data_IF_229979488175
#
_entry.id   IF_229979488175
#
_cell.length_a   1.000
_cell.length_b   1.000
_cell.length_c   1.000
_cell.angle_alpha   90.00
_cell.angle_beta   90.00
_cell.angle_gamma   90.00
#
_symmetry.space_group_name_H-M   'P 1'
#
loop_
_entity.id
_entity.type
_entity.pdbx_description
1 polymer ?
#
# COMPACT_ATOMS: atom_id res chain seq x y z
N UNK A 1 -10.68 21.28 -11.14
CA UNK A 1 -11.43 20.46 -10.41
C UNK A 1 -12.60 21.30 -10.16
N UNK A 2 -13.70 20.64 -9.98
CA UNK A 2 -15.29 21.38 -9.78
C UNK A 2 -15.57 21.12 -8.37
N UNK A 3 -15.82 22.09 -6.93
CA UNK A 3 -16.17 22.03 -5.47
C UNK A 3 -17.56 21.38 -6.15
N UNK A 4 -17.71 20.32 -4.84
CA UNK A 4 -18.83 19.68 -5.03
C UNK A 4 -20.16 20.51 -4.44
N UNK A 5 -19.97 21.51 -3.75
CA UNK A 5 -20.35 21.86 -3.17
C UNK A 5 -21.05 23.29 -3.72
N UNK A 6 -20.14 24.14 -4.40
CA UNK A 6 -20.12 25.57 -5.10
C UNK A 6 -20.13 25.37 -6.74
N UNK A 7 -19.65 23.98 -7.34
CA UNK A 7 -19.03 23.56 -8.51
C UNK A 7 -18.40 24.35 -9.08
N UNK A 8 -17.97 25.76 -8.38
CA UNK A 8 -16.40 26.46 -8.90
C UNK A 8 -15.55 25.69 -9.67
N UNK A 9 -14.76 26.07 -10.75
CA UNK A 9 -13.16 25.70 -10.60
C UNK A 9 -12.26 25.45 -9.76
N UNK A 10 -12.07 24.53 -8.90
CA UNK A 10 -10.93 24.29 -7.60
C UNK A 10 -9.44 24.68 -8.77
N UNK A 11 -8.33 25.23 -8.66
CA UNK A 11 -7.20 24.43 -8.90
C UNK A 11 -6.44 23.71 -8.11
N UNK A 12 -5.78 22.79 -9.36
CA UNK A 12 -5.10 21.66 -9.06
C UNK A 12 -4.16 22.14 -7.64
N UNK A 13 -4.17 20.62 -6.68
CA UNK A 13 -3.64 20.77 -4.91
C UNK A 13 -4.25 21.71 -4.03
N UNK A 14 -4.80 22.79 -4.38
CA UNK A 14 -5.92 23.25 -3.21
C UNK A 14 -6.53 22.23 -2.42
N UNK A 15 -5.93 22.36 -1.45
CA UNK A 15 -7.39 21.55 0.09
C UNK A 15 -8.42 22.10 0.25
N UNK A 16 -8.81 23.17 -0.18
CA UNK A 16 -9.83 24.34 0.23
C UNK A 16 -10.69 24.62 -0.78
N UNK A 17 -11.69 25.20 -1.31
CA UNK A 17 -12.34 25.52 -2.17
C UNK A 17 -12.11 27.32 -2.29
N UNK A 18 -11.57 27.77 -3.09
CA UNK A 18 -11.43 29.17 -2.85
C UNK A 18 -12.48 29.93 -3.08
N UNK A 19 -13.91 29.49 -3.12
CA UNK A 19 -15.32 30.15 -3.50
C UNK A 19 -15.90 30.34 -2.60
N UNK A 20 -15.77 28.80 -1.83
CA UNK A 20 -16.82 28.51 -0.43
C UNK A 20 -16.02 28.27 0.83
N UNK A 21 -14.94 27.91 0.72
CA UNK A 21 -14.47 27.36 1.71
C UNK A 21 -14.07 26.31 2.31
N UNK A 22 -14.92 25.32 2.01
CA UNK A 22 -15.22 23.51 1.87
C UNK A 22 -13.83 23.11 1.43
N UNK A 23 -13.58 22.18 2.28
CA UNK A 23 -12.17 21.48 2.28
C UNK A 23 -12.71 20.25 0.75
N UNK A 24 -11.70 20.46 0.01
CA UNK A 24 -11.88 19.94 -1.13
C UNK A 24 -11.86 18.02 -1.18
N UNK A 25 -11.96 17.15 -1.16
CA UNK A 25 -11.55 15.83 -1.39
C UNK A 25 -10.69 15.38 -1.58
N UNK A 26 -9.47 15.21 -1.19
CA UNK A 26 -8.39 14.80 -2.40
C UNK A 26 -8.21 14.20 -3.39
N UNK A 27 -8.20 14.75 -4.75
CA UNK A 27 -8.59 14.13 -5.78
C UNK A 27 -7.81 12.77 -6.25
N UNK A 28 -7.76 11.68 -6.39
CA UNK A 28 -7.09 10.63 -6.56
C UNK A 28 -6.04 11.30 -7.99
N UNK A 29 -4.93 11.35 -7.81
CA UNK A 29 -3.80 11.86 -8.39
C UNK A 29 -3.83 10.67 -9.51
N UNK A 30 -4.27 10.91 -11.31
CA UNK A 30 -4.29 9.97 -12.23
C UNK A 30 -2.36 9.55 -12.63
N UNK A 31 -1.67 10.88 -12.21
CA UNK A 31 -0.44 10.19 -12.41
C UNK A 31 0.36 10.30 -11.35
N UNK A 32 1.48 9.41 -11.13
CA UNK A 32 2.73 9.47 -10.05
C UNK A 32 2.97 11.06 -9.35
N UNK A 33 3.46 11.63 -10.29
CA UNK A 33 4.39 12.73 -9.70
C UNK A 33 2.90 13.77 -8.50
N UNK A 34 1.73 13.93 -9.39
CA UNK A 34 0.79 14.15 -8.39
C UNK A 34 0.35 13.23 -6.93
N UNK A 35 0.29 12.21 -7.15
CA UNK A 35 0.27 11.39 -6.02
C UNK A 35 1.79 11.63 -5.18
N UNK A 36 2.52 11.49 -5.83
CA UNK A 36 3.74 11.82 -4.61
C UNK A 36 4.09 13.46 -3.96
N UNK A 37 4.01 14.21 -4.61
CA UNK A 37 3.64 15.21 -4.37
C UNK A 37 2.34 15.75 -3.41
N UNK A 38 1.35 14.78 -3.15
CA UNK A 38 0.07 15.00 -2.74
C UNK A 38 0.32 14.22 -0.75
N UNK A 39 0.81 13.04 -1.29
CA UNK A 39 1.66 12.74 0.13
C UNK A 39 2.84 12.75 0.83
N UNK A 40 3.44 13.28 0.07
CA UNK A 40 4.82 14.16 0.20
C UNK A 40 4.48 15.62 1.28
N UNK A 41 3.52 16.18 0.95
CA UNK A 41 2.67 17.69 1.92
C UNK A 41 1.65 16.83 3.11
N UNK A 42 0.72 16.02 2.69
CA UNK A 42 0.01 15.30 4.08
C UNK A 42 1.30 14.83 4.95
N UNK A 43 2.36 14.34 4.74
CA UNK A 43 3.30 13.89 5.76
C UNK A 43 3.76 15.02 6.52
N UNK A 44 4.53 15.88 5.41
CA UNK A 44 5.26 17.18 6.23
C UNK A 44 4.26 18.08 6.93
N UNK A 45 3.13 18.19 6.60
CA UNK A 45 2.03 19.33 7.79
C UNK A 45 2.01 17.78 8.93
N UNK A 46 1.32 17.09 8.85
CA UNK A 46 0.85 16.12 9.67
C UNK A 46 2.23 15.26 10.40
N UNK A 47 3.57 15.55 10.05
CA UNK A 47 4.42 14.52 11.09
C UNK A 47 4.42 14.50 12.05
N UNK A 48 4.01 15.41 13.41
CA UNK A 48 3.98 14.74 14.81
C UNK A 48 2.84 13.70 14.80
N UNK A 49 1.86 14.22 13.83
CA UNK A 49 0.46 13.19 13.97
C UNK A 49 1.13 11.81 13.59
N UNK A 50 1.58 11.36 12.66
CA UNK A 50 1.91 10.39 12.10
C UNK A 50 3.16 9.72 12.74
N UNK A 51 3.71 10.13 13.51
CA UNK A 51 5.14 9.99 14.15
C UNK A 51 4.46 8.69 15.49
N UNK A 52 3.91 9.30 16.04
CA UNK A 52 3.51 8.21 17.27
C UNK A 52 3.07 7.10 17.22
N UNK A 53 1.50 6.90 16.12
CA UNK A 53 1.39 5.70 15.60
C UNK A 53 1.99 4.67 14.49
N UNK A 54 3.00 5.50 13.89
CA UNK A 54 4.32 4.83 13.51
C UNK A 54 5.35 4.53 13.82
N UNK A 55 5.67 4.62 15.23
CA UNK A 55 6.47 4.42 17.00
C UNK A 55 6.11 2.88 17.34
N UNK A 56 4.42 3.22 17.43
CA UNK A 56 3.65 1.99 18.03
C UNK A 56 3.92 1.01 16.97
N UNK A 57 3.33 1.42 15.81
CA UNK A 57 3.24 0.24 14.81
C UNK A 57 4.86 -0.80 15.00
N UNK A 58 5.72 0.30 14.80
CA UNK A 58 7.31 -0.44 14.80
C UNK A 58 7.43 -1.49 15.96
N UNK A 59 6.95 -0.97 17.37
CA UNK A 59 7.25 -1.95 18.36
C UNK A 59 6.33 -3.07 18.22
N UNK A 60 4.94 -3.24 17.75
CA UNK A 60 4.32 -4.00 17.36
C UNK A 60 4.77 -5.09 16.68
N UNK A 61 5.33 -4.75 15.22
CA UNK A 61 5.19 -5.55 13.64
C UNK A 61 6.04 -5.97 13.93
N UNK A 62 6.66 -6.94 15.41
CA UNK A 62 7.44 -8.16 15.07
C UNK A 62 6.87 -9.52 15.23
N UNK A 63 5.63 -9.14 16.16
CA UNK A 63 5.40 -10.45 16.18
C UNK A 63 4.60 -10.51 15.16
N UNK A 64 5.18 -12.42 14.81
CA UNK A 64 4.96 -13.17 13.62
C UNK A 64 3.38 -12.97 12.96
N UNK A 65 2.22 -13.86 13.38
CA UNK A 65 1.41 -13.85 13.43
C UNK A 65 0.38 -12.97 13.98
N UNK A 66 0.06 -11.72 14.69
CA UNK A 66 -0.37 -10.47 14.90
C UNK A 66 -0.02 -9.48 14.18
N UNK A 67 1.16 -9.08 13.73
CA UNK A 67 1.74 -8.40 12.67
C UNK A 67 0.49 -8.22 11.18
N UNK A 68 -0.11 -9.07 10.91
CA UNK A 68 -0.70 -9.07 10.02
C UNK A 68 -1.93 -8.30 10.21
N UNK A 69 -2.40 -8.18 11.54
CA UNK A 69 -3.88 -7.67 11.84
C UNK A 69 -3.22 -5.69 12.37
N UNK A 70 -1.64 -5.77 12.60
CA UNK A 70 -1.02 -3.96 12.72
C UNK A 70 -0.72 -3.48 11.26
N UNK A 71 -0.42 -4.13 10.18
CA UNK A 71 -0.55 -3.70 9.25
C UNK A 71 -1.60 -3.25 8.84
N UNK A 72 -2.57 -4.49 9.31
CA UNK A 72 -4.13 -3.82 8.69
C UNK A 72 -4.66 -2.59 9.36
N UNK A 73 -4.39 -2.38 10.90
CA UNK A 73 -4.59 -1.53 11.79
C UNK A 73 -4.15 -0.30 10.88
N UNK A 74 -2.72 -0.32 10.96
CA UNK A 74 -1.71 0.78 10.70
C UNK A 74 -2.48 1.81 9.16
N UNK A 75 -2.44 0.68 8.20
CA UNK A 75 -2.38 1.07 7.24
C UNK A 75 -4.23 1.72 6.49
N UNK A 76 -5.13 1.03 7.64
CA UNK A 76 -6.42 1.39 7.50
C UNK A 76 -6.60 2.85 8.39
N UNK A 77 -5.74 3.05 8.81
CA UNK A 77 -6.06 4.80 9.97
C UNK A 77 -5.42 5.46 8.72
N UNK A 78 -3.96 5.38 8.18
CA UNK A 78 -3.74 6.26 7.36
C UNK A 78 -5.04 6.38 5.81
N UNK A 79 -5.33 5.26 5.67
CA UNK A 79 -6.57 5.74 4.15
C UNK A 79 -7.34 6.55 5.29
N UNK A 80 -8.11 6.28 6.79
CA UNK A 80 -8.90 7.17 6.84
C UNK A 80 -8.70 8.50 7.12
N UNK A 81 -6.99 8.72 7.61
CA UNK A 81 -6.31 10.07 7.32
C UNK A 81 -6.73 10.90 6.13
N UNK A 82 -5.76 9.94 5.09
CA UNK A 82 -6.09 10.50 3.94
C UNK A 82 -7.64 11.04 3.11
N UNK A 83 -8.45 9.95 3.27
CA UNK A 83 -9.50 10.55 3.28
C UNK A 83 -10.54 11.48 4.01
N UNK A 84 -10.48 11.53 5.30
CA UNK A 84 -11.41 12.19 5.94
C UNK A 84 -10.87 13.61 6.93
N UNK A 85 -9.19 13.35 7.12
CA UNK A 85 -8.31 14.16 8.08
C UNK A 85 -8.23 13.78 9.04
N UNK A 86 -8.87 12.36 9.21
CA UNK A 86 -9.00 11.80 10.93
C UNK A 86 -7.77 11.64 11.40
N UNK A 87 -6.67 12.39 12.42
CA UNK A 87 -5.31 12.05 13.02
C UNK A 87 -5.69 10.20 13.18
N UNK A 88 -4.70 9.79 12.67
CA UNK A 88 -4.25 8.40 12.86
C UNK A 88 -3.95 8.15 14.66
N UNK A 89 -4.68 7.45 15.28
CA UNK A 89 -4.56 7.47 16.70
C UNK A 89 -3.68 5.99 17.06
N UNK A 90 -3.39 5.75 18.09
CA UNK A 90 -2.61 4.34 18.04
C UNK A 90 -3.58 3.33 18.64
N UNK A 91 -4.56 4.09 18.92
CA UNK A 91 -5.77 2.47 19.12
C UNK A 91 -6.17 2.11 17.75
N UNK A 92 -6.17 2.87 16.69
CA UNK A 92 -6.05 2.31 15.37
C UNK A 92 -5.40 1.12 15.11
N UNK A 93 -4.70 1.10 15.47
CA UNK A 93 -3.42 0.14 14.98
C UNK A 93 -4.00 -1.55 15.90
N UNK A 94 -4.95 -1.51 16.45
CA UNK A 94 -5.30 -2.65 17.27
C UNK A 94 -7.04 -3.17 16.54
N UNK A 95 -7.29 -1.87 16.10
CA UNK A 95 -9.18 -2.44 15.62
C UNK A 95 -9.28 -2.66 14.37
N UNK A 96 -8.39 -2.98 13.70
CA UNK A 96 -8.72 -3.80 11.91
C UNK A 96 -8.08 -5.41 12.15
N UNK A 97 -9.25 -6.12 13.34
CA UNK A 97 -8.90 -7.30 13.12
C UNK A 97 -10.07 -8.24 12.47
N UNK A 98 -10.80 -7.37 12.15
CA UNK A 98 -12.24 -7.90 11.20
C UNK A 98 -11.63 -8.41 9.88
N UNK A 99 -10.54 -8.35 9.24
CA UNK A 99 -9.95 -8.05 8.02
C UNK A 99 -8.75 -9.54 8.19
N UNK A 100 -8.32 -9.66 9.20
CA UNK A 100 -7.55 -10.33 9.51
C UNK A 100 -7.29 -11.78 8.46
N UNK A 101 -7.89 -12.60 8.94
CA UNK A 101 -8.32 -13.90 8.49
C UNK A 101 -7.96 -13.72 6.45
N UNK A 102 -8.42 -12.94 5.77
CA UNK A 102 -8.62 -12.73 5.02
C UNK A 102 -7.23 -11.91 3.91
N UNK A 103 -6.92 -10.92 5.26
CA UNK A 103 -5.18 -10.74 4.71
C UNK A 103 -4.40 -11.74 5.00
N UNK A 104 -4.35 -12.53 6.11
CA UNK A 104 -3.79 -13.62 6.11
C UNK A 104 -3.89 -14.66 4.98
N UNK A 105 -4.51 -15.00 4.55
CA UNK A 105 -5.12 -15.74 3.65
C UNK A 105 -4.56 -15.49 1.93
N UNK A 106 -4.10 -13.92 2.00
CA UNK A 106 -3.70 -13.22 1.14
C UNK A 106 -2.14 -13.05 0.71
N UNK A 107 -1.73 -13.30 1.98
CA UNK A 107 -0.53 -13.20 2.08
C UNK A 107 -0.26 -14.87 2.07
N UNK A 108 -0.49 -15.48 3.00
CA UNK A 108 -0.31 -17.11 2.31
C UNK A 108 -0.44 -17.92 1.75
N UNK A 109 -1.17 -17.37 0.69
CA UNK A 109 -1.40 -17.97 -1.11
C UNK A 109 -0.32 -17.35 -1.79
N UNK A 110 0.28 -16.33 -2.22
CA UNK A 110 1.56 -16.19 -2.99
C UNK A 110 2.76 -16.79 -2.01
N UNK A 111 2.83 -16.45 -0.68
CA UNK A 111 4.09 -17.34 -0.10
C UNK A 111 3.96 -19.09 -0.45
N UNK A 112 3.08 -19.46 0.10
CA UNK A 112 2.90 -20.77 -0.30
C UNK A 112 3.43 -21.22 -1.91
N UNK A 113 2.53 -20.43 -2.90
CA UNK A 113 3.34 -20.92 -3.90
C UNK A 113 4.90 -20.45 -4.53
N UNK A 114 5.21 -19.48 -3.57
CA UNK A 114 6.78 -19.14 -3.81
C UNK A 114 7.37 -20.25 -3.43
N UNK A 115 6.90 -21.00 -2.06
CA UNK A 115 7.73 -22.09 -1.37
C UNK A 115 7.81 -22.96 -2.10
N UNK A 116 7.10 -23.54 -3.36
CA UNK A 116 6.52 -24.81 -3.85
C UNK A 116 7.29 -24.50 -4.95
N UNK A 117 7.98 -23.35 -5.58
CA UNK A 117 8.46 -23.32 -7.03
C UNK A 117 10.15 -23.22 -6.39
N UNK A 118 10.15 -22.45 -4.91
CA UNK A 118 11.86 -22.63 -4.82
C UNK A 118 11.91 -24.26 -4.10
N UNK A 119 11.27 -25.05 -4.02
CA UNK A 119 11.40 -26.52 -3.55
C UNK A 119 11.78 -26.74 -5.03
N UNK A 120 10.91 -27.07 -6.11
CA UNK A 120 11.00 -27.35 -7.37
C UNK A 120 12.13 -26.66 -7.81
N UNK A 121 13.18 -25.73 -8.00
CA UNK A 121 13.81 -24.80 -8.46
C UNK A 121 15.14 -25.51 -7.52
N UNK A 122 15.19 -25.92 -6.48
CA UNK A 122 16.09 -26.92 -5.72
C UNK A 122 16.44 -27.77 -5.81
N UNK A 123 15.38 -28.54 -6.32
CA UNK A 123 15.13 -30.23 -7.11
C UNK A 123 15.89 -30.32 -8.35
N UNK A 124 15.69 -28.75 -9.32
CA UNK A 124 16.23 -28.99 -10.15
C UNK A 124 17.61 -28.57 -10.60
N UNK A 125 18.20 -27.47 -9.88
CA UNK A 125 19.36 -27.16 -9.68
C UNK A 125 20.47 -28.48 -9.33
N UNK A 126 19.73 -29.25 -8.53
CA UNK A 126 20.91 -30.59 -7.95
C UNK A 126 20.79 -31.36 -8.94
N UNK A 127 19.15 -31.63 -9.55
CA UNK A 127 20.07 -32.30 -11.22
C UNK A 127 20.41 -32.08 -12.31
N UNK A 128 20.22 -30.40 -12.78
CA UNK A 128 20.90 -30.18 -14.02
C UNK A 128 21.96 -28.99 -13.53
N UNK A 129 22.29 -28.97 -12.49
CA UNK A 129 23.67 -27.82 -12.51
C UNK A 129 23.51 -26.70 -12.62
N UNK A 130 24.16 -26.13 -13.16
CA UNK A 130 24.41 -24.50 -13.89
C UNK A 130 23.11 -23.74 -14.23
N UNK A 131 22.18 -24.71 -15.62
CA UNK A 131 21.22 -24.38 -15.84
C UNK A 131 20.01 -24.06 -14.75
N UNK A 132 19.97 -25.21 -14.02
CA UNK A 132 18.59 -24.96 -12.64
C UNK A 132 18.70 -24.36 -11.68
N UNK A 133 20.27 -24.18 -11.29
CA UNK A 133 20.63 -22.78 -10.43
C UNK A 133 20.37 -21.31 -10.82
N UNK A 134 20.62 -21.51 -12.22
CA UNK A 134 19.74 -19.84 -13.25
C UNK A 134 18.64 -19.68 -13.13
N UNK A 135 17.93 -20.96 -12.93
CA UNK A 135 16.14 -20.85 -13.41
C UNK A 135 15.93 -20.61 -12.04
N UNK A 136 16.67 -21.08 -10.60
CA UNK A 136 16.12 -20.05 -9.32
C UNK A 136 16.61 -19.45 -9.35
N UNK A 137 17.22 -18.13 -9.69
CA UNK A 137 17.77 -17.10 -9.58
C UNK A 137 17.11 -16.04 -10.48
N UNK A 138 16.56 -16.42 -11.47
CA UNK A 138 15.35 -15.69 -12.25
C UNK A 138 14.35 -15.55 -11.42
N UNK A 139 13.51 -17.11 -10.78
CA UNK A 139 12.92 -17.23 -9.76
C UNK A 139 13.01 -16.21 -8.73
N UNK A 140 13.70 -16.10 -8.10
CA UNK A 140 14.06 -15.26 -7.32
C UNK A 140 13.72 -13.46 -7.43
N UNK A 141 13.89 -13.38 -8.97
CA UNK A 141 13.81 -11.89 -9.24
C UNK A 141 12.05 -12.14 -9.29
N UNK A 142 11.23 -12.32 -9.41
CA UNK A 142 9.81 -12.66 -9.44
C UNK A 142 9.48 -12.00 -7.87
N UNK A 143 10.19 -11.98 -7.20
CA UNK A 143 9.38 -12.25 -5.48
C UNK A 143 9.31 -10.00 -5.96
N UNK A 144 10.20 -9.49 -6.19
CA UNK A 144 9.74 -7.80 -6.42
C UNK A 144 8.86 -7.68 -7.07
N UNK A 145 8.33 -8.09 -7.96
CA UNK A 145 7.23 -7.87 -9.28
C UNK A 145 5.87 -8.90 -8.53
N UNK A 146 6.06 -9.96 -7.76
CA UNK A 146 5.11 -10.07 -6.78
C UNK A 146 4.49 -9.26 -5.68
N UNK A 147 5.85 -8.95 -5.17
CA UNK A 147 4.86 -7.51 -4.35
C UNK A 147 4.66 -6.47 -4.59
N UNK A 148 4.52 -6.02 -6.50
CA UNK A 148 4.32 -5.37 -6.96
C UNK A 148 2.85 -5.62 -6.89
N UNK A 149 2.18 -6.66 -7.63
CA UNK A 149 1.35 -7.50 -8.09
C UNK A 149 0.31 -7.82 -6.92
N UNK A 150 1.22 -7.53 -6.07
CA UNK A 150 -0.07 -8.03 -4.29
C UNK A 150 -0.19 -6.67 -3.69
N UNK A 151 0.75 -5.65 -3.98
CA UNK A 151 0.45 -4.29 -2.96
C UNK A 151 -0.80 -3.91 -3.17
N UNK A 152 -1.63 -3.85 -4.18
CA UNK A 152 -3.07 -3.51 -4.48
C UNK A 152 -3.96 -4.02 -4.04
N UNK A 153 -3.80 -5.17 -3.71
CA UNK A 153 -4.61 -6.46 -3.51
C UNK A 153 -4.71 -6.10 -1.74
N UNK A 154 -3.44 -5.87 -1.40
CA UNK A 154 -3.65 -5.87 0.26
C UNK A 154 -4.35 -4.72 0.93
N UNK A 155 -4.64 -3.53 0.30
CA UNK A 155 -5.15 -2.09 0.36
C UNK A 155 -6.95 -2.48 0.30
N UNK A 156 -7.06 -3.24 -0.81
CA UNK A 156 -8.17 -3.70 -1.47
C UNK A 156 -8.85 -4.89 -0.37
N UNK A 157 -7.75 -6.03 0.39
CA UNK A 157 -8.34 -6.45 1.37
C UNK A 157 -8.66 -5.42 2.71
N UNK A 158 -8.01 -4.57 3.16
CA UNK A 158 -7.54 -3.90 4.06
C UNK A 158 -9.03 -3.04 4.61
N UNK A 159 -9.01 -2.22 2.63
CA UNK A 159 -10.24 -1.26 2.88
C UNK A 159 -11.56 -1.87 2.41
N UNK A 160 -11.88 -2.79 1.61
CA UNK A 160 -12.92 -3.17 1.67
C UNK A 160 -13.45 -4.41 2.14
N UNK A 161 -12.41 -5.40 2.94
CA UNK A 161 -12.91 -6.79 2.85
C UNK A 161 -12.93 -7.57 2.24
N UNK A 162 -12.14 -7.45 1.14
CA UNK A 162 -12.14 -8.28 -0.13
C UNK A 162 -12.01 -9.89 0.22
N UNK A 163 -12.37 -10.87 -0.16
CA UNK A 163 -12.19 -12.55 -0.03
C UNK A 163 -11.07 -12.59 -1.21
N UNK A 164 -9.28 -12.79 -0.83
CA UNK A 164 -7.96 -13.32 -0.97
C UNK A 164 -8.04 -13.22 -2.44
N UNK A 165 -8.63 -13.95 -3.03
CA UNK A 165 -8.84 -14.75 -4.52
C UNK A 165 -9.23 -13.19 -5.52
N UNK A 166 -10.07 -12.62 -4.82
CA UNK A 166 -11.05 -11.62 -5.82
C UNK A 166 -9.88 -10.17 -5.79
N UNK A 167 -9.17 -10.20 -4.33
CA UNK A 167 -8.37 -9.16 -4.38
C UNK A 167 -7.10 -9.16 -4.97
N UNK A 168 -6.87 -10.93 -5.17
CA UNK A 168 -5.36 -11.41 -6.19
C UNK A 168 -5.48 -10.91 -7.95
N UNK A 169 -7.20 -11.37 -8.03
CA UNK A 169 -7.43 -10.90 -9.33
C UNK A 169 -7.66 -9.41 -9.80
N UNK A 170 -8.36 -8.92 -8.33
CA UNK A 170 -8.48 -7.21 -8.82
C UNK A 170 -6.59 -6.60 -9.09
N UNK A 171 -6.06 -7.13 -8.06
CA UNK A 171 -4.46 -6.71 -7.48
C UNK A 171 -4.05 -6.51 -8.99
N UNK A 172 -4.17 -7.86 -9.81
CA UNK A 172 -3.48 -7.91 -11.04
C UNK A 172 -3.96 -7.30 -12.26
N UNK A 173 -5.48 -7.35 -12.15
CA UNK A 173 -6.04 -6.27 -13.30
C UNK A 173 -5.18 -4.99 -13.42
N UNK A 174 -5.32 -4.39 -11.57
CA UNK A 174 -5.92 -2.57 -11.43
C UNK A 174 -3.77 -2.34 -12.07
N UNK A 175 -2.92 -3.80 -11.48
CA UNK A 175 -1.68 -3.65 -11.71
C UNK A 175 -1.17 -3.63 -13.67
N UNK A 176 -1.86 -4.46 -13.68
CA UNK A 176 -1.73 -4.00 -15.97
C UNK A 176 -2.22 -3.34 -16.33
N UNK A 177 -3.35 -2.36 -15.62
CA UNK A 177 -4.28 -1.41 -16.44
C UNK A 177 -3.10 -0.08 -16.27
N UNK A 178 -1.63 -0.42 -15.12
CA UNK A 178 -1.38 0.67 -14.57
C UNK A 178 -0.11 0.37 -14.06
N UNK A 179 0.88 -0.30 -14.97
CA UNK A 179 2.03 -1.25 -14.27
C UNK A 179 3.27 0.58 -13.76
N UNK A 180 3.00 1.57 -14.65
CA UNK A 180 4.53 2.12 -14.28
C UNK A 180 3.97 3.07 -13.03
N UNK A 181 3.08 3.32 -12.93
CA UNK A 181 2.60 4.24 -11.58
C UNK A 181 2.66 3.01 -10.32
N UNK A 182 1.73 2.31 -10.90
CA UNK A 182 2.09 1.12 -9.29
C UNK A 182 3.92 1.06 -9.09
N UNK A 183 4.52 0.42 -10.06
CA UNK A 183 6.01 0.18 -10.18
C UNK A 183 6.30 1.44 -9.22
N UNK A 184 6.28 2.61 -10.01
CA UNK A 184 7.07 3.68 -9.38
C UNK A 184 6.15 3.89 -7.56
N UNK A 185 5.04 3.73 -7.58
CA UNK A 185 4.56 3.84 -5.89
C UNK A 185 4.80 2.91 -5.16
N UNK A 186 5.46 1.76 -5.39
CA UNK A 186 6.05 0.41 -4.91
C UNK A 186 7.21 0.84 -4.51
N UNK A 187 8.03 1.14 -5.53
CA UNK A 187 9.33 1.07 -5.69
C UNK A 187 9.95 2.78 -4.37
N UNK A 188 8.74 3.70 -5.28
CA UNK A 188 9.68 5.04 -4.63
C UNK A 188 8.98 4.79 -2.88
N UNK A 189 7.76 4.44 -2.51
CA UNK A 189 6.77 4.30 -1.67
C UNK A 189 8.17 3.52 -0.41
N UNK A 190 8.17 2.07 -1.21
CA UNK A 190 9.34 1.54 -0.47
C UNK A 190 10.78 1.29 0.14
N UNK A 191 11.36 2.22 -0.51
CA UNK A 191 12.89 3.03 -0.60
C UNK A 191 12.59 4.04 0.43
N UNK A 192 11.65 4.78 0.28
CA UNK A 192 11.45 6.00 1.15
C UNK A 192 10.86 5.56 2.98
N UNK A 193 10.30 4.56 2.84
CA UNK A 193 9.66 3.79 4.30
C UNK A 193 10.84 3.56 4.63
N UNK A 194 11.76 2.45 3.67
CA UNK A 194 13.03 1.85 4.54
C UNK A 194 13.82 2.71 5.20
N UNK A 195 14.00 4.29 4.97
CA UNK A 195 15.66 4.63 5.16
C UNK A 195 15.32 5.73 6.96
N UNK A 196 14.08 5.74 6.78
CA UNK A 196 13.95 6.24 8.59
C UNK A 196 12.91 5.51 8.95
N UNK A 197 12.42 4.02 9.74
CA UNK A 197 11.13 3.75 9.80
C UNK A 197 10.21 4.14 10.57
N UNK A 198 10.41 5.25 11.18
CA UNK A 198 9.78 6.09 12.65
C UNK A 198 9.27 6.72 11.54
N UNK A 199 10.20 8.08 11.24
CA UNK A 199 9.30 9.14 10.27
C UNK A 199 8.80 9.01 9.01
N UNK A 200 9.69 8.03 8.09
CA UNK A 200 9.77 8.07 6.71
C UNK A 200 8.77 6.69 5.83
N UNK A 201 8.15 5.76 7.53
CA UNK A 201 7.49 4.49 6.97
C UNK A 201 5.74 5.27 6.72
N UNK A 202 5.62 6.14 7.39
CA UNK A 202 4.00 6.96 7.01
C UNK A 202 3.93 7.30 5.50
N UNK A 203 5.72 7.77 5.03
CA UNK A 203 5.47 8.55 3.63
C UNK A 203 5.18 7.43 2.90
N UNK A 204 6.27 6.71 3.43
CA UNK A 204 6.15 5.38 1.99
C UNK A 204 4.66 5.10 1.57
N UNK A 205 4.22 4.83 3.14
CA UNK A 205 2.62 4.26 2.57
C UNK A 205 1.68 5.09 2.28
N UNK A 206 1.59 6.18 2.89
CA UNK A 206 1.01 7.53 1.51
C UNK A 206 1.04 7.40 0.70
N UNK A 207 2.37 7.34 -0.16
CA UNK A 207 2.40 7.19 -1.80
C UNK A 207 1.93 6.58 -1.80
N UNK A 208 1.86 4.68 -1.81
CA UNK A 208 1.32 3.75 -2.09
C UNK A 208 0.07 3.89 -1.61
N UNK A 209 -0.96 4.31 -0.53
CA UNK A 209 -2.48 4.76 -0.29
C UNK A 209 -2.87 5.42 -1.50
N UNK A 210 -1.86 6.67 -1.81
CA UNK A 210 -2.08 7.19 -3.03
C UNK A 210 -2.79 6.66 -4.26
N UNK A 211 -1.90 5.50 -4.72
CA UNK A 211 -2.30 5.04 -6.33
C UNK A 211 -3.28 4.07 -5.71
N UNK A 212 -3.48 3.44 -4.93
CA UNK A 212 -4.96 2.69 -4.58
C UNK A 212 -6.22 3.61 -4.42
N UNK A 213 -6.37 4.87 -4.05
CA UNK A 213 -7.15 5.47 -3.84
C UNK A 213 -7.70 6.02 -5.23
N UNK A 214 -6.35 6.18 -6.39
CA UNK A 214 -6.60 6.71 -7.66
C UNK A 214 -7.28 5.08 -8.66
N UNK A 215 -7.33 4.18 -7.74
CA UNK A 215 -7.59 2.84 -8.88
C UNK A 215 -8.83 2.29 -7.94
N UNK A 216 -9.01 2.62 -6.89
CA UNK A 216 -10.11 1.90 -6.30
C UNK A 216 -10.88 1.09 -6.39
N UNK A 217 -11.37 1.63 -7.26
CA UNK A 217 -12.60 1.81 -8.18
C UNK A 217 -12.92 0.73 -9.69
N UNK A 218 -11.37 0.53 -9.87
CA UNK A 218 -11.18 -0.26 -10.95
C UNK A 218 -11.35 -1.89 -11.10
#
# INVERSE_FOLDING_TARGET
MQCQFCKAQVPNGSTTCPQCGTAVANQPATDFGAAFSNATNLWKDNLGDLILPSLVFCLVAWVPIANVGFIAGYNRSLIAFKRTGKKPEVGDIFNSWDCFVNLLLYILIPFGAFVVLFIISTILGKLIGFLGALFGFVLMLAIPVAALALSPGMYAVIDKNMAPMDALKWSIRTVQKDLVNWLLAVFVGGIIGSLFAIITLPWGQLIVISQYEARKDD
#
